data_IF_065988240410
#
_entry.id   IF_065988240410
#
_cell.length_a   1.000
_cell.length_b   1.000
_cell.length_c   1.000
_cell.angle_alpha   90.00
_cell.angle_beta   90.00
_cell.angle_gamma   90.00
#
_symmetry.space_group_name_H-M   'P 1'
#
loop_
_entity.id
_entity.type
_entity.pdbx_description
1 polymer ?
#
# COMPACT_ATOMS: atom_id res chain seq x y z
N UNK A 1 12.06 20.62 -4.97
CA UNK A 1 11.99 18.95 -4.96
C UNK A 1 12.97 18.32 -6.17
N UNK A 2 13.34 17.09 -5.09
CA UNK A 2 14.06 16.70 -6.25
C UNK A 2 13.98 15.20 -6.72
N UNK A 3 12.40 15.04 -6.32
CA UNK A 3 11.37 14.27 -7.36
C UNK A 3 11.73 13.73 -8.36
N UNK A 4 11.64 14.74 -9.50
CA UNK A 4 11.57 14.69 -11.24
C UNK A 4 13.42 14.14 -11.66
N UNK A 5 14.58 14.15 -10.84
CA UNK A 5 15.82 14.11 -10.93
C UNK A 5 15.93 12.48 -11.45
N UNK A 6 15.46 11.57 -10.43
CA UNK A 6 15.35 9.99 -10.43
C UNK A 6 14.26 10.05 -9.53
N UNK A 7 13.66 8.25 -10.14
CA UNK A 7 12.51 7.39 -9.14
C UNK A 7 13.47 7.11 -8.00
N UNK A 8 14.20 7.08 -7.92
CA UNK A 8 15.32 7.01 -6.27
C UNK A 8 15.03 7.63 -5.52
N UNK A 9 14.93 8.91 -5.48
CA UNK A 9 14.57 10.19 -5.08
C UNK A 9 13.04 10.71 -4.40
N UNK A 10 12.49 9.96 -5.10
CA UNK A 10 11.07 9.69 -5.04
C UNK A 10 10.75 8.55 -3.87
N UNK A 11 11.35 7.27 -3.87
CA UNK A 11 11.36 6.57 -3.11
C UNK A 11 11.97 6.28 -1.86
N UNK A 12 13.01 7.47 -1.69
CA UNK A 12 13.59 7.97 -0.67
C UNK A 12 13.10 8.87 -0.06
N UNK A 13 12.58 9.97 -0.54
CA UNK A 13 11.62 10.51 0.19
C UNK A 13 10.38 10.60 0.86
N UNK A 14 10.45 10.22 1.97
CA UNK A 14 8.89 10.07 3.09
C UNK A 14 7.43 10.09 2.13
N UNK A 15 7.50 11.81 1.46
CA UNK A 15 6.75 12.27 0.88
C UNK A 15 6.70 12.07 -0.24
N UNK A 16 7.28 11.86 -0.88
CA UNK A 16 7.70 11.09 -2.21
C UNK A 16 7.13 9.65 -2.39
N UNK A 17 7.59 8.77 -1.45
CA UNK A 17 7.08 7.35 -1.72
C UNK A 17 5.32 7.84 -1.09
N UNK A 18 5.31 8.44 -0.17
CA UNK A 18 3.36 8.60 0.04
C UNK A 18 2.44 9.19 -1.28
N UNK A 19 3.05 10.63 -1.88
CA UNK A 19 2.50 10.76 -3.34
C UNK A 19 2.69 9.84 -4.02
N UNK A 20 3.47 9.14 -4.24
CA UNK A 20 3.74 8.04 -5.77
C UNK A 20 2.39 6.81 -4.84
N UNK A 21 2.52 6.69 -3.74
CA UNK A 21 1.47 5.43 -3.22
C UNK A 21 0.02 5.89 -3.77
N UNK A 22 -0.34 7.36 -3.18
CA UNK A 22 -1.53 7.66 -3.88
C UNK A 22 -1.94 7.83 -4.84
N UNK A 23 -0.85 7.97 -5.87
CA UNK A 23 -0.98 8.27 -7.40
C UNK A 23 -1.11 6.86 -7.86
N UNK A 24 -0.32 5.67 -7.27
CA UNK A 24 -0.79 4.97 -8.20
C UNK A 24 -1.89 4.04 -7.19
N UNK A 25 -2.62 4.01 -6.36
CA UNK A 25 -4.09 3.79 -6.04
C UNK A 25 -5.06 4.53 -6.52
N UNK A 26 -4.92 5.81 -6.74
CA UNK A 26 -5.83 6.20 -8.31
C UNK A 26 -6.04 5.61 -9.54
N UNK A 27 -4.64 5.08 -9.91
CA UNK A 27 -4.47 4.29 -11.11
C UNK A 27 -4.51 3.03 -11.20
N UNK A 28 -5.18 2.41 -9.98
CA UNK A 28 -5.39 0.95 -9.64
C UNK A 28 -3.70 -0.19 -9.75
N UNK A 29 -2.90 0.24 -9.80
CA UNK A 29 -1.50 -0.51 -9.36
C UNK A 29 -0.68 0.11 -8.39
N UNK A 30 -1.32 0.08 -7.26
CA UNK A 30 -1.00 0.17 -6.24
C UNK A 30 -0.17 -0.83 -5.17
N UNK A 31 -0.04 -2.41 -6.35
CA UNK A 31 0.06 -3.62 -5.71
C UNK A 31 2.20 -3.55 -5.66
N UNK A 32 2.31 -2.76 -6.91
CA UNK A 32 3.49 -2.46 -7.22
C UNK A 32 4.52 -1.89 -6.39
N UNK A 33 3.71 -1.02 -5.68
CA UNK A 33 5.08 -0.23 -4.78
C UNK A 33 4.68 -1.39 -3.12
N UNK A 34 3.44 -1.51 -3.40
CA UNK A 34 3.05 -2.45 -1.41
C UNK A 34 4.07 -3.71 -1.98
N UNK A 35 4.34 -3.96 -3.12
CA UNK A 35 5.29 -5.46 -3.01
C UNK A 35 6.96 -5.05 -3.14
N UNK A 36 7.14 -3.79 -3.31
CA UNK A 36 8.38 -3.62 -3.58
C UNK A 36 8.94 -3.13 -2.17
N UNK A 37 7.99 -2.08 -1.29
CA UNK A 37 8.44 -1.89 0.44
C UNK A 37 8.38 -3.46 0.93
N UNK A 38 7.70 -4.24 0.45
CA UNK A 38 7.92 -5.84 1.07
C UNK A 38 8.84 -6.48 1.38
N UNK A 39 9.47 -6.23 -0.57
CA UNK A 39 11.15 -7.07 -0.77
C UNK A 39 11.85 -6.20 0.21
N UNK A 40 12.06 -5.00 0.12
CA UNK A 40 12.81 -4.27 0.82
C UNK A 40 12.63 -4.62 2.37
N UNK A 41 11.98 -4.68 2.80
CA UNK A 41 11.90 -5.49 4.41
C UNK A 41 12.41 -6.58 4.64
N UNK A 42 11.77 -7.56 3.72
CA UNK A 42 12.21 -8.98 3.62
C UNK A 42 13.70 -8.73 4.02
N UNK A 43 14.57 -7.91 2.60
CA UNK A 43 15.68 -8.16 2.63
C UNK A 43 16.30 -7.47 4.27
N UNK A 44 16.18 -7.20 5.20
CA UNK A 44 16.27 -6.56 6.35
C UNK A 44 16.32 -7.60 8.13
N UNK A 45 15.43 -8.69 7.22
CA UNK A 45 15.26 -9.40 8.51
C UNK A 45 16.31 -10.53 8.22
N UNK A 46 16.57 -11.09 9.92
CA UNK A 46 17.92 -11.97 10.34
C UNK A 46 17.78 -13.19 10.79
N UNK A 47 16.38 -13.07 11.14
CA UNK A 47 15.23 -13.97 12.39
C UNK A 47 14.73 -15.03 10.93
N UNK A 48 15.29 -16.10 10.77
CA UNK A 48 14.62 -17.41 9.96
C UNK A 48 13.02 -17.32 10.00
N UNK A 49 12.68 -17.60 11.30
CA UNK A 49 11.11 -17.73 11.22
C UNK A 49 10.57 -16.57 10.79
N UNK A 50 11.02 -15.14 11.04
CA UNK A 50 10.25 -13.94 10.53
C UNK A 50 10.72 -14.16 8.86
N UNK A 51 11.61 -14.34 8.29
CA UNK A 51 12.00 -14.55 7.12
C UNK A 51 10.75 -15.61 5.92
N UNK A 52 10.92 -16.50 7.31
CA UNK A 52 9.59 -18.03 6.65
C UNK A 52 8.39 -17.19 6.46
N UNK A 53 7.84 -17.08 7.24
CA UNK A 53 6.59 -16.27 7.62
C UNK A 53 6.20 -15.16 6.35
N UNK A 54 7.21 -13.88 6.74
CA UNK A 54 6.97 -12.59 5.78
C UNK A 54 7.18 -12.96 3.86
N UNK A 55 8.21 -14.15 3.69
CA UNK A 55 8.40 -14.85 2.35
C UNK A 55 6.91 -15.55 2.05
N UNK A 56 6.09 -16.38 3.12
CA UNK A 56 4.92 -17.11 2.64
C UNK A 56 3.78 -15.95 2.19
N UNK A 57 3.68 -14.65 3.04
CA UNK A 57 2.85 -13.63 3.15
C UNK A 57 2.94 -13.18 1.99
N UNK A 58 4.36 -12.62 1.41
CA UNK A 58 4.43 -12.04 0.23
C UNK A 58 4.33 -12.67 -1.04
N UNK A 59 4.06 -13.79 -0.82
CA UNK A 59 3.75 -14.83 -2.33
C UNK A 59 2.26 -15.09 -2.17
N UNK A 60 1.71 -15.44 -0.82
CA UNK A 60 0.14 -15.34 -1.00
C UNK A 60 -0.29 -13.99 -1.82
N UNK A 61 -0.06 -12.83 -1.04
CA UNK A 61 -0.49 -11.81 -1.90
C UNK A 61 -0.07 -11.25 -3.00
N UNK A 62 0.74 -11.59 -3.45
CA UNK A 62 1.35 -10.83 -4.72
C UNK A 62 1.79 -11.86 -6.09
N UNK A 63 2.58 -13.50 -5.76
CA UNK A 63 3.01 -13.89 -6.35
C UNK A 63 2.35 -14.91 -6.69
N UNK A 64 1.58 -15.80 -5.59
CA UNK A 64 0.43 -16.87 -6.44
C UNK A 64 -0.39 -16.91 -7.16
N UNK A 65 -0.61 -17.69 -7.84
CA UNK A 65 -1.40 -18.01 -9.27
C UNK A 65 -3.28 -17.41 -8.13
N UNK A 66 -3.61 -16.56 -8.70
CA UNK A 66 -5.22 -15.95 -8.21
C UNK A 66 -4.78 -15.21 -7.02
N UNK A 67 -3.53 -14.26 -6.62
CA UNK A 67 -3.42 -13.38 -5.58
C UNK A 67 -3.89 -12.52 -5.89
N UNK A 68 -4.57 -11.60 -4.88
CA UNK A 68 -5.71 -10.35 -4.93
C UNK A 68 -4.72 -9.11 -5.35
N UNK A 69 -3.46 -9.21 -5.12
CA UNK A 69 -2.43 -8.26 -5.50
C UNK A 69 -1.75 -8.83 -6.44
N UNK A 70 -2.14 -9.28 -7.61
CA UNK A 70 -0.99 -9.89 -8.04
C UNK A 70 0.07 -9.28 -8.65
N UNK A 71 1.31 -9.00 -8.56
CA UNK A 71 2.37 -8.54 -9.50
C UNK A 71 2.86 -8.47 -10.87
N UNK A 72 3.27 -7.65 -11.87
CA UNK A 72 3.24 -8.34 -13.27
C UNK A 72 4.78 -8.50 -13.19
N UNK A 73 5.92 -9.79 -12.61
CA UNK A 73 6.70 -10.19 -12.74
C UNK A 73 7.03 -11.44 -13.97
N UNK A 74 8.10 -11.93 -14.68
CA UNK A 74 8.91 -12.94 -14.88
C UNK A 74 8.42 -14.13 -14.31
N UNK A 75 7.57 -15.39 -15.33
CA UNK A 75 7.53 -16.73 -14.79
C UNK A 75 8.68 -17.44 -13.93
N UNK A 76 9.60 -17.15 -14.58
CA UNK A 76 11.01 -17.38 -13.91
C UNK A 76 10.87 -16.88 -12.07
N UNK A 77 11.24 -15.83 -12.41
CA UNK A 77 11.23 -15.14 -10.91
C UNK A 77 9.91 -15.38 -9.91
N UNK A 78 8.84 -15.89 -10.76
CA UNK A 78 7.89 -16.29 -9.45
C UNK A 78 8.21 -17.83 -9.11
N UNK A 79 8.48 -18.55 -10.37
CA UNK A 79 8.73 -19.83 -9.88
C UNK A 79 10.05 -20.31 -8.58
N UNK A 80 10.84 -19.16 -9.41
CA UNK A 80 12.40 -19.68 -7.83
C UNK A 80 11.95 -18.87 -6.56
N UNK A 81 11.12 -18.25 -6.76
CA UNK A 81 10.48 -17.76 -5.34
C UNK A 81 9.94 -19.15 -4.48
N UNK A 82 8.78 -19.31 -5.12
CA UNK A 82 8.14 -20.68 -4.50
C UNK A 82 8.86 -21.62 -4.72
N UNK A 83 9.78 -22.04 -5.07
CA UNK A 83 10.82 -23.49 -4.40
C UNK A 83 11.55 -23.51 -3.65
N UNK A 84 11.89 -21.94 -2.94
CA UNK A 84 12.26 -21.91 -1.99
C UNK A 84 11.60 -21.12 -0.56
N UNK A 85 10.62 -20.99 -0.80
CA UNK A 85 9.67 -20.79 0.19
C UNK A 85 9.80 -21.55 1.83
N UNK A 86 9.91 -22.69 1.73
CA UNK A 86 10.39 -23.22 3.36
C UNK A 86 11.69 -23.23 3.74
N UNK A 87 12.95 -22.60 2.95
CA UNK A 87 13.95 -22.28 3.27
C UNK A 87 14.43 -20.70 2.69
N UNK A 88 14.19 -19.54 3.09
CA UNK A 88 14.03 -18.83 1.98
C UNK A 88 15.29 -17.75 2.42
N UNK A 89 15.89 -17.52 1.34
CA UNK A 89 17.76 -16.95 1.74
C UNK A 89 17.37 -15.60 1.55
N UNK A 90 18.29 -14.57 1.74
CA UNK A 90 17.59 -13.17 2.14
C UNK A 90 17.54 -12.58 0.95
N UNK A 91 18.44 -12.73 -0.41
CA UNK A 91 18.10 -12.43 -1.43
C UNK A 91 16.59 -13.30 -2.28
N UNK A 92 15.74 -13.76 -1.53
CA UNK A 92 14.68 -14.43 -2.40
C UNK A 92 14.21 -13.70 -3.38
N UNK A 93 14.03 -12.32 -3.07
CA UNK A 93 13.00 -11.86 -3.92
C UNK A 93 13.63 -10.22 -4.54
N UNK A 94 15.32 -10.34 -4.62
CA UNK A 94 15.99 -8.94 -5.18
C UNK A 94 15.63 -9.09 -7.07
N UNK A 95 15.85 -10.26 -7.19
CA UNK A 95 15.04 -10.04 -9.05
C UNK A 95 14.03 -9.74 -9.01
N UNK A 96 12.71 -10.27 -8.56
CA UNK A 96 11.45 -9.54 -8.70
C UNK A 96 11.16 -7.97 -8.46
N UNK A 97 11.91 -8.01 -7.08
CA UNK A 97 12.36 -6.53 -6.83
C UNK A 97 12.55 -5.64 -7.83
N UNK A 98 14.03 -5.81 -8.50
CA UNK A 98 14.24 -5.38 -9.62
C UNK A 98 13.52 -5.45 -10.72
N UNK A 99 12.57 -6.19 -10.99
CA UNK A 99 11.52 -6.36 -12.25
C UNK A 99 10.22 -5.00 -11.88
N UNK A 100 9.73 -5.51 -10.97
CA UNK A 100 8.86 -4.21 -10.50
C UNK A 100 9.63 -2.78 -10.27
N UNK A 101 10.46 -2.76 -9.77
CA UNK A 101 11.19 -1.22 -10.14
C UNK A 101 11.28 -0.91 -11.06
N UNK A 102 11.64 -1.53 -12.29
CA UNK A 102 12.09 -1.40 -13.70
C UNK A 102 10.47 -0.87 -14.23
N UNK A 103 9.99 -1.47 -13.41
CA UNK A 103 8.52 -1.29 -14.05
C UNK A 103 8.12 -0.51 -13.96
N UNK A 104 7.92 0.12 -12.58
CA UNK A 104 7.33 1.22 -11.86
C UNK A 104 8.22 2.46 -12.49
N UNK A 105 9.29 2.15 -12.69
CA UNK A 105 10.31 3.62 -13.08
C UNK A 105 10.20 3.75 -14.62
N UNK A 106 9.46 3.29 -15.17
CA UNK A 106 9.68 3.22 -16.93
C UNK A 106 7.97 3.49 -17.00
N UNK A 107 7.55 3.43 -16.26
CA UNK A 107 6.11 3.59 -17.10
C UNK A 107 5.48 4.64 -15.95
N UNK A 108 5.29 4.21 -14.37
CA UNK A 108 4.24 4.66 -13.93
C UNK A 108 4.74 5.83 -13.16
N UNK A 109 6.32 6.06 -12.77
CA UNK A 109 6.93 7.58 -12.28
C UNK A 109 6.78 8.48 -13.66
N UNK A 110 7.20 7.82 -14.94
CA UNK A 110 7.11 8.75 -15.81
C UNK A 110 5.20 9.47 -16.33
N UNK A 111 4.30 8.96 -15.70
CA UNK A 111 3.18 9.09 -15.31
C UNK A 111 2.95 10.02 -14.22
N UNK A 112 3.67 9.84 -13.06
CA UNK A 112 3.35 10.65 -12.10
C UNK A 112 3.84 11.94 -12.26
N UNK A 113 5.34 12.14 -12.98
CA UNK A 113 5.65 13.36 -13.00
C UNK A 113 5.46 14.29 -13.73
N UNK A 114 4.03 13.76 -14.86
CA UNK A 114 2.65 14.45 -15.47
C UNK A 114 1.59 15.09 -15.08
N UNK A 115 1.36 14.43 -13.57
CA UNK A 115 0.18 14.16 -13.33
C UNK A 115 -0.06 15.45 -12.45
N UNK A 116 -1.57 15.55 -12.18
CA UNK A 116 -2.05 16.94 -11.19
C UNK A 116 -1.59 16.95 -9.75
N UNK A 117 -1.31 15.35 -9.89
CA UNK A 117 -0.81 14.88 -7.90
C UNK A 117 0.48 16.02 -8.06
N UNK A 118 1.88 15.71 -8.79
CA UNK A 118 2.52 16.16 -8.58
C UNK A 118 2.67 17.55 -9.18
N UNK A 119 1.78 18.17 -10.12
CA UNK A 119 2.00 19.33 -10.09
C UNK A 119 1.39 20.48 -9.13
N UNK A 120 0.48 19.85 -8.18
CA UNK A 120 0.26 20.31 -7.13
C UNK A 120 1.21 20.51 -5.96
N UNK A 121 1.69 19.23 -5.58
CA UNK A 121 2.99 18.99 -5.05
C UNK A 121 4.47 20.44 -4.82
N UNK A 122 4.40 20.40 -6.77
CA UNK A 122 5.23 21.50 -6.56
C UNK A 122 4.95 22.92 -6.85
N UNK A 123 3.80 22.91 -7.03
CA UNK A 123 2.94 24.58 -6.68
C UNK A 123 2.84 24.96 -5.14
N UNK A 124 2.87 23.82 -4.49
CA UNK A 124 2.71 24.04 -3.28
C UNK A 124 3.79 24.19 -2.16
N UNK A 125 4.62 23.27 -2.76
CA UNK A 125 6.30 23.84 -2.52
C UNK A 125 6.86 25.31 -2.92
N UNK A 126 6.58 25.56 -3.96
CA UNK A 126 6.92 26.95 -4.30
C UNK A 126 6.42 27.77 -3.97
N UNK A 127 5.27 27.88 -2.80
CA UNK A 127 4.22 28.88 -2.44
C UNK A 127 4.54 28.57 -0.91
N UNK A 128 5.85 27.46 -0.38
CA UNK A 128 5.92 27.79 1.10
C UNK A 128 4.69 26.94 1.61
N UNK A 129 3.71 26.13 0.53
CA UNK A 129 2.59 25.41 2.09
C UNK A 129 2.83 23.85 1.75
N UNK A 130 1.77 23.49 3.01
CA UNK A 130 1.92 22.03 2.82
C UNK A 130 1.56 21.27 1.75
N UNK A 131 2.30 19.97 1.22
CA UNK A 131 2.07 19.32 0.25
C UNK A 131 0.51 18.71 0.53
N UNK A 132 0.15 18.44 -0.64
CA UNK A 132 -1.00 17.38 -0.61
C UNK A 132 -1.04 16.91 -0.13
N UNK A 133 -0.73 15.85 -0.13
CA UNK A 133 -0.41 14.45 0.60
C UNK A 133 0.23 14.58 2.11
N UNK A 134 0.38 15.75 3.13
CA UNK A 134 0.78 15.71 4.21
C UNK A 134 -0.66 15.71 4.77
N UNK A 135 -2.06 16.97 4.44
CA UNK A 135 -2.93 16.25 4.92
C UNK A 135 -3.24 15.27 5.22
N UNK A 136 -2.85 14.14 4.99
CA UNK A 136 -3.00 12.94 4.95
C UNK A 136 -2.65 12.23 6.59
N UNK A 137 -1.67 12.72 6.99
CA UNK A 137 -1.27 12.77 8.20
C UNK A 137 -2.19 12.63 9.61
N UNK A 138 -3.37 13.75 8.84
CA UNK A 138 -3.98 14.19 10.41
C UNK A 138 -5.02 13.80 10.42
N UNK A 139 -5.35 12.26 10.09
CA UNK A 139 -6.49 11.56 10.46
C UNK A 139 -7.04 11.39 12.21
N UNK A 140 -6.99 12.25 12.75
CA UNK A 140 -8.29 11.89 13.68
C UNK A 140 -9.59 11.14 12.78
N UNK A 141 -9.94 10.00 14.03
CA UNK A 141 -10.26 8.82 13.50
C UNK A 141 -11.67 9.63 12.60
N UNK A 142 -12.09 8.91 11.91
CA UNK A 142 -13.71 9.26 11.07
C UNK A 142 -14.36 9.49 12.07
N UNK A 143 -15.10 10.22 12.30
CA UNK A 143 -16.18 10.40 13.15
C UNK A 143 -17.41 10.31 12.36
N UNK A 144 -17.67 8.83 12.72
CA UNK A 144 -19.11 8.16 12.17
C UNK A 144 -20.10 9.21 11.57
N UNK A 145 -20.18 9.51 10.63
CA UNK A 145 -21.31 9.96 10.11
C UNK A 145 -22.13 9.51 9.84
N UNK A 146 -23.29 9.89 10.63
CA UNK A 146 -24.57 9.11 11.17
C UNK A 146 -25.66 9.04 9.49
N UNK A 147 -25.31 8.35 8.88
CA UNK A 147 -26.37 8.26 7.78
C UNK A 147 -28.03 8.25 7.90
N UNK A 148 -28.66 8.87 7.89
CA UNK A 148 -30.42 8.79 8.77
C UNK A 148 -30.89 8.46 8.08
N UNK A 149 -31.13 6.96 7.75
CA UNK A 149 -31.91 6.29 6.83
C UNK A 149 -33.41 6.85 7.55
N UNK A 150 -34.13 7.16 7.01
CA UNK A 150 -35.98 7.54 6.99
C UNK A 150 -36.83 6.81 7.21
N UNK A 151 -37.16 6.62 8.12
CA UNK A 151 -38.26 5.32 8.49
C UNK A 151 -39.28 5.43 7.05
N UNK A 152 -39.96 4.56 7.09
CA UNK A 152 -41.19 3.83 6.28
C UNK A 152 -41.55 2.54 6.94
N UNK A 153 -42.57 2.78 8.20
CA UNK A 153 -43.34 1.91 8.59
C UNK A 153 -44.42 1.44 7.20
N UNK A 154 -44.37 0.30 7.13
CA UNK A 154 -45.80 -0.56 7.11
C UNK A 154 -45.85 -2.14 7.57
N UNK A 155 -46.76 -2.32 8.80
CA UNK A 155 -46.74 -3.73 9.13
C UNK A 155 -47.77 -4.61 8.22
N UNK A 156 -47.40 -5.92 7.74
CA UNK A 156 -48.74 -6.48 8.03
C UNK A 156 -48.41 -7.51 8.21
N UNK A 157 -48.38 -8.90 9.41
CA UNK A 157 -48.67 -10.00 9.61
C UNK A 157 -49.57 -10.97 9.16
N UNK A 158 -49.90 -11.79 8.68
CA UNK A 158 -51.11 -13.40 9.07
C UNK A 158 -49.87 -14.33 8.03
N UNK A 159 -50.37 -15.20 8.82
CA UNK A 159 -50.23 -17.21 8.61
C UNK A 159 -51.36 -17.57 8.06
N UNK A 160 -51.05 -18.37 7.05
CA UNK A 160 -51.44 -19.67 7.36
C UNK A 160 -51.14 -20.96 5.99
N UNK A 161 -50.60 -22.04 6.62
CA UNK A 161 -51.33 -23.50 6.15
C UNK A 161 -50.31 -23.85 4.88
N UNK A 162 -49.53 -24.66 4.71
CA UNK A 162 -49.97 -26.45 4.32
C UNK A 162 -50.57 -26.53 2.90
N UNK A 163 -49.87 -27.26 1.73
CA UNK A 163 -49.75 -28.94 1.09
C UNK A 163 -48.80 -28.96 0.38
N UNK A 164 -48.39 -30.33 0.18
CA UNK A 164 -47.66 -31.41 -0.36
C UNK A 164 -47.94 -31.00 -2.18
N UNK A 165 -46.60 -31.39 -2.84
CA UNK A 165 -45.92 -32.39 -2.56
C UNK A 165 -44.44 -32.68 -3.53
N UNK A 166 -43.91 -32.95 -4.03
CA UNK A 166 -43.91 -34.69 -3.82
C UNK A 166 -42.13 -35.32 -3.62
N UNK A 167 -42.48 -36.53 -4.17
CA UNK A 167 -40.48 -37.46 -3.79
C UNK A 167 -40.10 -37.48 -5.44
N UNK A 168 -38.51 -36.90 -5.45
CA UNK A 168 -37.67 -38.21 -5.69
C UNK A 168 -36.26 -38.26 -5.03
N UNK A 169 -35.73 -39.86 -4.31
CA UNK A 169 -34.77 -39.68 -4.15
C UNK A 169 -34.27 -40.80 -4.88
N UNK A 170 -33.04 -40.95 -4.57
CA UNK A 170 -31.93 -41.84 -4.92
C UNK A 170 -30.71 -41.83 -4.05
N UNK A 171 -30.12 -42.13 -2.92
CA UNK A 171 -29.09 -42.29 -2.26
C UNK A 171 -28.02 -42.79 -3.53
N UNK A 172 -26.14 -43.02 -3.33
CA UNK A 172 -25.44 -43.09 -2.05
C UNK A 172 -24.23 -42.52 -2.44
N UNK A 173 -23.81 -42.22 -0.86
CA UNK A 173 -22.34 -42.09 -0.20
C UNK A 173 -21.23 -42.60 -1.35
N UNK A 174 -20.22 -41.48 -1.98
CA UNK A 174 -18.97 -41.88 -2.04
C UNK A 174 -18.23 -40.79 -0.93
N UNK A 175 -17.47 -40.29 -0.22
CA UNK A 175 -17.53 -40.15 0.88
C UNK A 175 -16.19 -38.17 0.52
N UNK A 176 -16.13 -37.53 0.37
CA UNK A 176 -15.89 -36.57 0.18
C UNK A 176 -14.86 -35.93 1.49
N UNK A 177 -12.98 -35.75 2.12
CA UNK A 177 -12.12 -35.04 2.45
C UNK A 177 -12.73 -34.04 2.93
N UNK A 178 -12.73 -33.74 4.61
CA UNK A 178 -13.30 -32.06 4.86
C UNK A 178 -12.08 -30.86 4.55
N UNK A 179 -12.67 -30.35 3.75
CA UNK A 179 -12.12 -29.00 3.56
C UNK A 179 -12.05 -27.91 4.28
N UNK A 180 -11.22 -27.91 5.71
CA UNK A 180 -11.70 -26.52 6.65
C UNK A 180 -9.95 -25.59 6.62
N UNK A 181 -8.98 -25.40 5.10
CA UNK A 181 -8.54 -24.69 4.88
C UNK A 181 -8.20 -23.50 4.78
N UNK A 182 -9.52 -23.19 4.74
CA UNK A 182 -9.71 -21.64 3.98
C UNK A 182 -10.23 -20.42 5.23
N UNK A 183 -10.19 -20.89 6.25
CA UNK A 183 -10.34 -19.85 7.51
C UNK A 183 -9.43 -19.17 7.99
N UNK A 184 -8.30 -20.68 8.26
CA UNK A 184 -7.09 -19.95 8.97
C UNK A 184 -6.29 -19.13 7.92
N UNK A 185 -5.84 -19.68 6.97
CA UNK A 185 -5.29 -18.54 5.27
C UNK A 185 -5.63 -17.44 5.55
N UNK A 186 -7.38 -17.27 5.40
CA UNK A 186 -7.95 -15.37 5.15
C UNK A 186 -7.40 -15.10 6.39
N UNK A 187 -7.36 -15.70 7.91
CA UNK A 187 -6.77 -14.56 9.04
C UNK A 187 -5.76 -13.94 9.17
N UNK A 188 -4.26 -15.30 8.73
CA UNK A 188 -3.27 -15.15 8.70
C UNK A 188 -2.52 -13.71 7.69
N UNK A 189 -3.48 -14.33 6.53
CA UNK A 189 -3.43 -13.32 5.16
C UNK A 189 -3.99 -11.22 5.37
N UNK A 190 -4.94 -11.88 6.26
CA UNK A 190 -5.48 -10.58 6.68
C UNK A 190 -4.17 -9.93 7.78
N UNK A 191 -3.66 -10.77 8.73
CA UNK A 191 -2.67 -9.75 9.73
C UNK A 191 -1.90 -9.47 9.16
N UNK A 192 -1.48 -10.12 7.72
CA UNK A 192 0.11 -9.63 7.42
C UNK A 192 0.24 -8.85 6.17
N UNK A 193 -1.20 -8.63 5.19
CA UNK A 193 -1.52 -7.40 4.98
C UNK A 193 -1.34 -6.12 5.94
N UNK A 194 -1.79 -6.56 6.85
CA UNK A 194 -1.98 -5.03 8.09
C UNK A 194 -0.31 -5.11 8.74
N UNK A 195 0.69 -6.18 8.66
CA UNK A 195 1.47 -5.96 9.11
C UNK A 195 3.04 -5.31 8.00
N UNK A 196 2.38 -5.39 6.89
CA UNK A 196 3.55 -4.65 5.83
C UNK A 196 2.64 -3.31 5.39
N UNK A 197 1.03 -3.13 6.06
CA UNK A 197 0.77 -1.81 5.87
C UNK A 197 1.18 -0.68 7.05
N UNK A 198 1.40 -1.58 8.18
CA UNK A 198 2.27 -0.85 9.45
C UNK A 198 3.62 -0.68 9.61
N UNK A 199 4.12 -1.53 8.34
CA UNK A 199 5.34 -1.69 7.49
C UNK A 199 5.66 -0.61 7.03
N UNK A 200 4.87 -0.07 5.89
CA UNK A 200 4.77 1.60 5.33
C UNK A 200 4.87 2.57 6.24
N UNK A 201 3.94 2.04 7.03
CA UNK A 201 3.37 3.02 8.66
C UNK A 201 4.72 3.67 8.91
N UNK A 202 5.53 2.31 9.49
CA UNK A 202 7.67 2.81 10.08
C UNK A 202 7.99 2.91 9.17
N UNK A 203 8.08 2.47 7.89
CA UNK A 203 8.95 3.37 7.09
C UNK A 203 8.65 4.74 6.96
N UNK A 204 7.32 5.55 6.28
CA UNK A 204 7.23 6.46 6.77
C UNK A 204 7.83 7.25 7.97
N UNK A 205 7.50 6.63 9.35
CA UNK A 205 7.90 7.30 10.25
C UNK A 205 9.30 7.48 10.60
N UNK A 206 10.03 6.90 9.95
CA UNK A 206 11.52 7.02 9.77
C UNK A 206 12.04 7.69 9.04
N UNK A 207 11.51 8.08 7.96
CA UNK A 207 11.99 8.70 6.87
C UNK A 207 11.06 10.40 7.41
N UNK A 208 10.21 10.56 8.52
CA UNK A 208 9.71 11.51 8.99
C UNK A 208 10.45 12.03 10.12
N UNK A 209 10.98 11.04 10.66
CA UNK A 209 11.95 11.52 11.78
C UNK A 209 13.61 12.43 11.30
N UNK A 210 13.88 11.56 10.00
CA UNK A 210 15.17 12.39 9.20
C UNK A 210 14.71 13.69 8.75
N UNK A 211 13.26 14.07 8.72
CA UNK A 211 13.33 15.77 8.25
C UNK A 211 12.96 16.25 9.87
N UNK A 212 12.98 15.83 10.66
CA UNK A 212 12.62 16.70 12.34
C UNK A 212 13.77 17.36 12.40
N UNK A 213 15.40 16.89 12.01
CA UNK A 213 16.61 17.25 12.03
C UNK A 213 16.93 18.82 10.71
N UNK A 214 16.06 19.68 10.28
CA UNK A 214 15.97 20.17 9.11
C UNK A 214 16.21 21.30 9.78
N UNK A 215 16.89 22.15 10.16
CA UNK A 215 17.56 23.69 11.19
C UNK A 215 16.34 24.33 10.76
N UNK A 216 15.37 25.39 11.08
CA UNK A 216 15.20 26.37 11.08
C UNK A 216 16.65 27.17 10.72
N UNK A 217 16.75 27.70 8.89
CA UNK A 217 17.45 28.59 9.33
C UNK A 217 16.76 30.00 9.27
N UNK A 218 16.01 30.11 10.83
CA UNK A 218 16.29 31.80 10.85
C UNK A 218 17.49 32.61 9.77
N UNK A 219 16.89 33.43 8.87
CA UNK A 219 17.58 34.14 8.13
C UNK A 219 18.06 35.62 8.78
N UNK A 220 19.33 35.61 9.55
CA UNK A 220 19.52 36.66 10.46
C UNK A 220 19.30 38.06 9.71
N UNK A 221 18.73 39.12 11.12
CA UNK A 221 18.16 39.96 10.47
C UNK A 221 19.30 41.14 10.06
N UNK A 222 20.55 41.00 9.99
CA UNK A 222 21.46 41.48 9.64
C UNK A 222 21.38 41.60 7.74
N UNK A 223 20.53 40.43 7.65
CA UNK A 223 20.21 40.18 5.70
C UNK A 223 19.17 41.70 5.55
N UNK A 224 18.34 41.56 6.48
CA UNK A 224 17.34 42.69 5.81
C UNK A 224 17.58 43.91 5.85
N UNK A 225 19.20 44.07 4.85
CA UNK A 225 19.32 45.62 4.59
C UNK A 225 17.55 46.22 4.06
N UNK A 226 17.31 47.66 4.59
CA UNK A 226 16.73 48.01 3.44
C UNK A 226 16.90 49.32 2.34
N UNK A 227 15.84 48.46 1.66
CA UNK A 227 16.33 49.90 0.25
C UNK A 227 15.56 51.54 0.67
N UNK A 228 16.60 52.27 1.47
CA UNK A 228 16.38 53.26 1.94
C UNK A 228 16.47 54.57 0.35
N UNK A 229 15.59 54.38 -0.27
CA UNK A 229 15.37 55.88 -1.41
C UNK A 229 14.96 56.81 -0.94
N UNK A 230 15.97 58.25 -0.65
CA UNK A 230 15.50 59.32 -0.44
C UNK A 230 16.31 60.30 -1.67
N UNK A 231 15.53 60.64 -2.45
CA UNK A 231 15.41 61.45 -3.43
C UNK A 231 15.53 62.69 -2.44
N UNK A 232 16.68 63.61 -3.30
CA UNK A 232 16.98 64.99 -2.92
C UNK A 232 18.32 65.58 -3.66
#
# INVERSE_FOLDING_TARGET
MSWSISFENVLEDPIGLKTFTEFLKREFSAENIMFWVACKQYSTLNDKSQMAKLAKDIYDLHLRPGASEAVNINSHSRQFVLLNLQNPPPDLFAQSEKEIFTLMKFDCYQRFLKSDLYSECMSAEKLGKPLPCSYLTNSKSPSRTRFRSKSRDRNRMQHTKKSNSAHYSINKELSAPNTEESSTNRRSFMSSKREIDALWNRLQQRLDDQRGTELNFDIPDFLCCEDTTTVS
#
